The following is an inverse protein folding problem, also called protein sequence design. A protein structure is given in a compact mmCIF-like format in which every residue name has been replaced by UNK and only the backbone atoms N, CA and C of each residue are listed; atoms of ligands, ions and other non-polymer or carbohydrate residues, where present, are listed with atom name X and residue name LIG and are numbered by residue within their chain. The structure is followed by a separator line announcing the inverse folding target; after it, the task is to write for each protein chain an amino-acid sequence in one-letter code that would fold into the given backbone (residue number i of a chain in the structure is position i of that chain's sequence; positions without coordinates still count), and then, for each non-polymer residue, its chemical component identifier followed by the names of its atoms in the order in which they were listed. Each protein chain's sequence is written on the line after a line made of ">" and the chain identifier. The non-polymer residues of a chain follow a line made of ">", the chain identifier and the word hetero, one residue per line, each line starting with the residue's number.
data_IF_771322924916
#
_entry.id   IF_771322924916
#
_cell.length_a   1.000
_cell.length_b   1.000
_cell.length_c   1.000
_cell.angle_alpha   90.00
_cell.angle_beta   90.00
_cell.angle_gamma   90.00
#
_symmetry.space_group_name_H-M   'P 1'
#
loop_
_entity.id
_entity.type
_entity.pdbx_description
1 polymer ?
#
# COMPACT_ATOMS: atom_id res chain seq x y z
N UNK A 1 -15.58 -6.10 52.37
CA UNK A 1 -14.98 -5.03 51.65
C UNK A 1 -14.33 -5.63 50.13
N UNK A 2 -14.07 -6.94 49.75
CA UNK A 2 -13.77 -6.98 48.20
C UNK A 2 -15.23 -7.03 47.35
N UNK A 3 -16.47 -7.43 47.85
CA UNK A 3 -17.36 -7.47 46.77
C UNK A 3 -17.57 -5.70 46.36
N UNK A 4 -17.54 -4.72 47.15
CA UNK A 4 -17.30 -3.27 46.97
C UNK A 4 -16.44 -3.09 45.48
N UNK A 5 -15.50 -3.42 45.51
CA UNK A 5 -13.98 -3.41 44.75
C UNK A 5 -14.36 -4.15 43.10
N UNK A 6 -15.06 -4.67 43.10
CA UNK A 6 -15.51 -6.23 42.49
C UNK A 6 -16.29 -4.98 41.31
N UNK A 7 -17.62 -4.79 42.07
CA UNK A 7 -18.39 -3.56 41.68
C UNK A 7 -18.27 -2.91 40.47
N UNK A 8 -17.28 -2.02 41.63
CA UNK A 8 -16.45 -0.64 41.16
C UNK A 8 -15.96 -1.17 39.50
N UNK A 9 -15.10 -2.09 39.70
CA UNK A 9 -14.33 -2.17 38.88
C UNK A 9 -14.99 -2.52 36.98
N UNK A 10 -16.09 -3.21 37.67
CA UNK A 10 -17.19 -3.66 36.57
C UNK A 10 -18.23 -2.22 35.79
N UNK A 11 -18.29 -1.49 37.02
CA UNK A 11 -18.47 -0.16 36.73
C UNK A 11 -17.82 0.62 35.77
N UNK A 12 -16.71 0.80 36.15
CA UNK A 12 -15.55 1.47 35.44
C UNK A 12 -15.34 0.93 34.28
N UNK A 13 -15.16 -0.58 33.60
CA UNK A 13 -15.27 -0.74 32.94
C UNK A 13 -16.36 -0.70 31.89
N UNK A 14 -17.64 -0.51 32.24
CA UNK A 14 -19.01 -0.54 31.29
C UNK A 14 -18.77 1.19 31.34
N UNK A 15 -18.26 2.19 31.67
CA UNK A 15 -18.02 3.37 31.66
C UNK A 15 -17.16 3.47 30.93
N UNK A 16 -16.22 2.85 30.74
CA UNK A 16 -14.72 2.85 29.40
C UNK A 16 -15.26 2.86 28.12
N UNK A 17 -16.35 1.53 28.34
CA UNK A 17 -17.11 0.96 26.60
C UNK A 17 -17.98 1.72 26.39
N UNK A 18 -18.81 2.61 27.20
CA UNK A 18 -19.74 3.59 26.87
C UNK A 18 -19.00 4.92 26.56
N UNK A 19 -18.02 5.44 26.86
CA UNK A 19 -17.46 6.52 26.38
C UNK A 19 -16.13 6.10 25.04
N UNK A 20 -15.96 4.91 24.98
CA UNK A 20 -15.23 4.70 23.91
C UNK A 20 -16.23 4.33 23.10
N UNK A 21 -17.79 4.13 22.85
CA UNK A 21 -18.75 3.87 22.05
C UNK A 21 -19.30 5.27 21.64
N UNK A 22 -19.38 6.18 22.40
CA UNK A 22 -19.42 7.59 22.67
C UNK A 22 -18.40 8.53 21.58
N UNK A 23 -17.26 7.85 21.74
CA UNK A 23 -16.66 8.68 21.23
C UNK A 23 -16.30 7.78 19.63
N UNK A 24 -15.96 6.64 20.14
CA UNK A 24 -16.49 6.28 18.45
C UNK A 24 -17.29 7.04 17.17
N UNK A 25 -19.08 6.99 17.86
CA UNK A 25 -20.00 7.25 16.98
C UNK A 25 -19.53 8.79 17.26
N UNK A 26 -19.68 9.82 18.27
CA UNK A 26 -18.93 10.88 18.16
C UNK A 26 -17.68 11.32 16.84
N UNK A 27 -16.97 11.02 16.67
CA UNK A 27 -15.70 10.52 15.31
C UNK A 27 -16.42 10.14 14.47
N UNK A 28 -17.51 9.38 14.46
CA UNK A 28 -18.37 9.06 13.24
C UNK A 28 -19.37 10.08 12.96
N UNK A 29 -19.91 10.43 13.69
CA UNK A 29 -20.92 12.37 13.74
C UNK A 29 -20.14 13.26 13.31
N UNK A 30 -18.56 13.49 13.75
CA UNK A 30 -18.15 14.57 13.51
C UNK A 30 -17.28 14.58 12.23
N UNK A 31 -17.45 13.48 10.92
CA UNK A 31 -17.91 13.48 9.40
C UNK A 31 -19.18 13.89 9.39
N UNK A 32 -19.57 15.21 8.96
CA UNK A 32 -20.40 15.92 8.24
C UNK A 32 -20.17 14.98 7.59
N UNK A 33 -22.00 15.25 6.39
CA UNK A 33 -22.12 14.85 5.22
C UNK A 33 -21.49 16.26 4.43
N UNK A 34 -20.35 15.94 3.80
CA UNK A 34 -19.74 16.94 2.87
C UNK A 34 -20.78 17.62 2.66
N UNK A 35 -21.48 18.61 2.65
CA UNK A 35 -22.36 19.35 1.36
C UNK A 35 -21.60 20.07 0.86
N UNK A 36 -21.42 19.75 -0.69
CA UNK A 36 -20.90 20.43 -1.38
C UNK A 36 -21.86 21.35 -1.63
N UNK A 37 -22.04 22.97 -1.57
CA UNK A 37 -22.66 24.13 -1.89
C UNK A 37 -21.87 24.90 -2.56
N UNK A 38 -22.51 24.63 -3.76
CA UNK A 38 -21.70 25.30 -5.04
C UNK A 38 -22.44 27.20 -4.82
N UNK A 39 -21.90 28.26 -4.69
CA UNK A 39 -21.44 28.92 -4.06
C UNK A 39 -22.07 30.04 -5.28
N UNK A 40 -23.16 30.29 -5.45
CA UNK A 40 -23.91 30.83 -6.01
C UNK A 40 -24.05 32.48 -5.35
N UNK A 41 -22.73 33.27 -5.86
CA UNK A 41 -23.13 34.08 -5.77
C UNK A 41 -23.71 35.27 -6.53
N UNK A 42 -24.99 35.79 -6.40
CA UNK A 42 -25.65 36.18 -7.87
C UNK A 42 -25.30 37.81 -7.14
N UNK A 43 -24.70 38.19 -7.91
CA UNK A 43 -24.50 39.80 -8.19
C UNK A 43 -24.84 40.22 -9.59
N UNK A 44 -25.82 41.69 -9.34
CA UNK A 44 -26.49 41.89 -10.76
C UNK A 44 -25.45 42.02 -11.89
N UNK A 45 -25.64 41.28 -12.66
CA UNK A 45 -24.52 42.00 -13.93
C UNK A 45 -24.06 40.78 -14.57
N UNK A 46 -23.66 39.61 -13.88
CA UNK A 46 -23.13 37.98 -14.51
C UNK A 46 -23.74 37.86 -15.39
N UNK A 47 -23.47 37.96 -16.64
CA UNK A 47 -24.03 37.30 -17.90
C UNK A 47 -24.03 35.84 -17.89
N UNK A 48 -25.03 34.80 -17.39
CA UNK A 48 -24.57 33.33 -16.92
C UNK A 48 -24.57 32.90 -18.74
N UNK A 49 -23.19 32.28 -18.64
CA UNK A 49 -22.96 31.07 -20.04
C UNK A 49 -22.96 30.00 -19.02
N UNK A 50 -24.39 29.32 -19.05
CA UNK A 50 -25.01 27.80 -18.57
C UNK A 50 -24.03 26.65 -19.10
N UNK A 51 -23.48 26.17 -18.30
CA UNK A 51 -22.48 24.63 -18.90
C UNK A 51 -23.70 23.77 -18.85
N UNK A 52 -24.77 23.89 -19.01
CA UNK A 52 -26.10 23.18 -19.15
C UNK A 52 -25.88 22.77 -20.70
N UNK A 53 -25.92 21.94 -21.56
CA UNK A 53 -25.65 22.11 -23.32
C UNK A 53 -27.29 21.90 -23.54
N UNK A 54 -27.75 20.94 -22.52
CA UNK A 54 -29.46 20.93 -22.75
C UNK A 54 -30.36 20.92 -21.53
N UNK A 55 -30.94 21.95 -21.42
CA UNK A 55 -32.12 21.93 -20.08
C UNK A 55 -32.78 20.33 -19.77
N UNK A 56 -32.98 19.89 -18.59
CA UNK A 56 -34.48 19.33 -18.29
C UNK A 56 -35.21 19.13 -18.71
N UNK A 57 -35.59 18.16 -19.68
CA UNK A 57 -36.68 18.18 -20.26
C UNK A 57 -36.79 18.53 -21.62
N UNK A 58 -35.34 18.56 -22.64
CA UNK A 58 -35.58 18.03 -23.35
C UNK A 58 -34.95 16.77 -24.28
N UNK A 59 -34.80 15.94 -23.64
CA UNK A 59 -34.84 14.68 -24.19
C UNK A 59 -35.94 13.94 -24.66
N UNK A 60 -36.06 14.21 -25.52
CA UNK A 60 -37.09 13.72 -26.49
C UNK A 60 -37.07 11.73 -27.38
N UNK A 61 -35.51 11.10 -26.66
CA UNK A 61 -35.68 9.55 -27.24
C UNK A 61 -34.90 9.09 -25.97
N UNK A 62 -35.34 7.53 -25.87
CA UNK A 62 -34.51 6.83 -24.89
C UNK A 62 -33.23 7.11 -24.59
N UNK A 63 -32.29 7.20 -25.55
CA UNK A 63 -31.04 6.92 -26.12
C UNK A 63 -30.56 8.49 -25.07
N UNK A 64 -30.96 9.63 -25.06
CA UNK A 64 -30.68 11.07 -24.84
C UNK A 64 -30.97 10.93 -23.68
N UNK A 65 -31.72 10.58 -22.62
CA UNK A 65 -32.09 9.70 -21.17
C UNK A 65 -30.50 9.54 -20.46
N UNK A 66 -30.30 8.18 -21.18
CA UNK A 66 -28.78 8.01 -20.90
C UNK A 66 -27.48 8.43 -20.61
N UNK A 67 -27.33 9.72 -21.22
CA UNK A 67 -26.02 10.21 -21.18
C UNK A 67 -26.29 11.32 -20.18
N UNK A 68 -27.40 11.73 -19.56
CA UNK A 68 -27.48 12.88 -18.88
C UNK A 68 -26.93 12.48 -17.38
N UNK A 69 -26.45 11.30 -16.82
CA UNK A 69 -26.25 10.96 -15.97
C UNK A 69 -24.50 10.94 -15.89
N UNK A 70 -24.02 10.89 -16.63
CA UNK A 70 -22.59 10.54 -17.48
C UNK A 70 -21.70 11.60 -16.31
N UNK A 71 -21.53 11.50 -15.05
CA UNK A 71 -20.24 12.02 -14.36
C UNK A 71 -19.47 10.95 -13.87
N UNK A 72 -19.38 9.65 -13.78
CA UNK A 72 -18.36 9.18 -13.39
C UNK A 72 -18.79 7.57 -14.13
N UNK A 73 -18.99 7.51 -15.64
CA UNK A 73 -18.89 6.57 -16.12
C UNK A 73 -17.62 5.39 -16.40
N UNK A 74 -17.39 4.37 -16.34
CA UNK A 74 -16.20 3.51 -16.57
C UNK A 74 -16.81 2.58 -17.36
N UNK A 75 -17.01 2.67 -18.43
CA UNK A 75 -17.86 1.67 -19.26
C UNK A 75 -17.60 0.80 -20.06
N UNK A 76 -17.84 -0.45 -19.39
CA UNK A 76 -16.99 -2.27 -19.40
C UNK A 76 -17.94 -2.54 -20.56
N UNK A 77 -17.21 -2.29 -22.13
CA UNK A 77 -18.07 -3.02 -22.78
C UNK A 77 -17.92 -4.54 -23.35
N UNK A 78 -18.77 -5.09 -22.70
CA UNK A 78 -18.68 -6.98 -23.34
C UNK A 78 -19.36 -6.86 -24.62
N UNK A 79 -18.38 -7.79 -25.12
CA UNK A 79 -18.80 -7.74 -26.68
C UNK A 79 -19.59 -9.09 -26.87
N UNK A 80 -20.71 -9.29 -26.14
CA UNK A 80 -21.61 -10.57 -27.06
C UNK A 80 -23.06 -9.98 -26.28
N UNK A 81 -24.07 -9.51 -27.27
CA UNK A 81 -25.28 -9.98 -27.12
C UNK A 81 -26.11 -9.66 -25.45
N UNK A 82 -26.65 -7.70 -25.95
CA UNK A 82 -27.61 -7.87 -24.85
C UNK A 82 -28.05 -7.97 -23.61
N UNK A 83 -27.10 -7.49 -23.09
CA UNK A 83 -26.35 -7.21 -21.47
C UNK A 83 -26.11 -5.82 -21.00
N UNK A 84 -26.53 -4.94 -20.75
CA UNK A 84 -25.93 -3.62 -20.14
C UNK A 84 -26.13 -4.58 -18.61
N UNK A 85 -24.73 -4.80 -18.28
CA UNK A 85 -24.12 -5.20 -16.66
C UNK A 85 -24.96 -3.74 -15.55
N UNK A 86 -25.93 -4.67 -14.80
CA UNK A 86 -26.83 -3.88 -13.84
C UNK A 86 -26.54 -2.84 -13.33
N UNK A 87 -26.56 -1.62 -13.42
CA UNK A 87 -26.15 0.00 -13.18
C UNK A 87 -25.65 -0.75 -11.67
N UNK A 88 -26.07 -1.54 -10.82
CA UNK A 88 -25.74 -1.62 -9.65
C UNK A 88 -24.37 -2.53 -9.88
N UNK A 89 -24.08 -3.63 -10.23
CA UNK A 89 -22.99 -4.36 -10.82
C UNK A 89 -22.28 -3.79 -11.16
N UNK A 90 -21.77 -2.98 -12.16
CA UNK A 90 -21.39 -2.08 -12.72
C UNK A 90 -20.40 -0.86 -11.86
N UNK A 91 -21.06 -0.52 -10.73
CA UNK A 91 -20.96 0.03 -9.56
C UNK A 91 -19.87 -0.53 -8.66
N UNK A 92 -20.84 -1.95 -8.26
CA UNK A 92 -19.94 -2.98 -7.02
C UNK A 92 -18.48 -3.33 -7.76
N UNK A 93 -18.38 -3.59 -9.05
CA UNK A 93 -16.90 -3.73 -9.70
C UNK A 93 -16.14 -2.27 -9.86
N UNK A 94 -16.44 -1.19 -10.33
CA UNK A 94 -15.93 -0.32 -10.02
C UNK A 94 -15.16 0.07 -8.61
N UNK A 95 -16.16 -0.03 -7.56
CA UNK A 95 -15.59 0.26 -6.37
C UNK A 95 -15.04 -0.50 -5.38
N UNK A 96 -15.40 -2.17 -6.12
CA UNK A 96 -14.06 -2.98 -5.56
C UNK A 96 -12.46 -2.88 -6.79
N UNK A 97 -12.61 -2.46 -7.38
CA UNK A 97 -11.63 -2.02 -8.57
C UNK A 97 -10.36 -0.87 -7.82
N UNK A 98 -11.21 0.27 -7.04
CA UNK A 98 -10.78 1.36 -6.51
C UNK A 98 -10.08 0.85 -5.63
N UNK A 99 -10.87 0.14 -4.55
CA UNK A 99 -10.71 -0.35 -3.20
C UNK A 99 -9.09 -1.24 -3.32
N UNK A 100 -8.88 -2.17 -4.25
CA UNK A 100 -8.13 -3.26 -4.74
C UNK A 100 -6.24 -2.18 -5.27
N UNK A 101 -6.66 -1.59 -6.36
CA UNK A 101 -6.18 -0.85 -6.86
C UNK A 101 -4.83 -0.43 -6.31
N UNK A 102 -4.73 0.44 -4.95
CA UNK A 102 -3.48 0.89 -4.53
C UNK A 102 -2.66 0.06 -4.07
N UNK A 103 -3.64 -0.78 -3.52
CA UNK A 103 -2.08 -2.62 -2.67
C UNK A 103 -1.62 -3.12 -3.86
N UNK A 104 -2.69 -3.19 -5.51
CA UNK A 104 -1.57 -3.51 -6.45
C UNK A 104 -0.78 -3.06 -6.87
N UNK A 105 -0.76 -1.78 -6.90
CA UNK A 105 0.39 -0.62 -7.75
C UNK A 105 1.27 -0.99 -6.41
N UNK A 106 0.95 -0.66 -4.65
CA UNK A 106 2.11 -0.92 -4.14
C UNK A 106 3.07 -2.10 -3.90
N UNK A 107 2.29 -3.28 -4.63
CA UNK A 107 2.95 -4.83 -4.68
C UNK A 107 3.80 -4.64 -5.92
N UNK A 108 3.96 -3.93 -6.97
CA UNK A 108 4.23 -3.96 -7.86
C UNK A 108 6.01 -2.79 -8.05
N UNK A 109 6.21 -2.63 -6.85
CA UNK A 109 6.91 -1.13 -6.61
C UNK A 109 8.10 -1.97 -5.41
N UNK A 110 8.83 -0.57 -5.02
CA UNK A 110 10.26 -1.53 -4.11
C UNK A 110 9.37 -1.44 -2.78
N UNK A 111 8.53 -1.05 -2.43
CA UNK A 111 7.95 -0.95 -1.25
C UNK A 111 7.55 -2.52 -0.46
N UNK A 112 7.40 -3.18 -0.84
CA UNK A 112 7.28 -4.21 -0.01
C UNK A 112 8.60 -4.74 0.36
N UNK A 113 9.76 -4.84 -0.10
CA UNK A 113 11.16 -5.41 0.48
C UNK A 113 11.29 -4.40 1.56
N UNK A 114 10.80 -3.13 1.36
CA UNK A 114 11.49 -1.83 2.43
C UNK A 114 10.30 -2.14 3.95
N UNK A 115 9.24 -2.31 3.71
CA UNK A 115 8.52 -2.28 4.68
C UNK A 115 8.38 -3.63 5.46
N UNK A 116 8.77 -4.83 5.07
CA UNK A 116 9.60 -6.29 5.69
C UNK A 116 10.98 -5.71 6.22
N UNK A 117 12.00 -5.41 5.55
CA UNK A 117 13.15 -5.20 6.24
C UNK A 117 13.10 -4.10 7.74
N UNK A 118 12.44 -2.85 7.56
CA UNK A 118 11.92 -2.04 8.43
C UNK A 118 11.38 -2.72 9.57
N UNK A 119 10.29 -3.72 8.98
CA UNK A 119 9.50 -4.37 10.32
C UNK A 119 10.35 -5.46 11.19
N UNK A 120 11.47 -6.23 10.32
CA UNK A 120 12.51 -7.09 10.80
C UNK A 120 13.38 -5.84 11.57
N UNK A 121 14.05 -4.97 11.31
CA UNK A 121 14.90 -3.89 11.97
C UNK A 121 14.12 -3.44 13.26
N UNK A 122 13.05 -3.37 13.85
CA UNK A 122 11.64 -3.28 14.71
C UNK A 122 11.90 -4.45 15.63
N UNK A 123 11.77 -5.61 15.14
CA UNK A 123 11.39 -6.57 15.90
C UNK A 123 12.67 -7.13 16.28
N UNK A 124 13.79 -6.83 15.72
CA UNK A 124 15.25 -6.92 16.16
C UNK A 124 15.68 -6.45 17.21
N UNK A 125 15.43 -5.07 17.23
CA UNK A 125 15.32 -4.15 18.72
C UNK A 125 14.63 -5.03 19.72
N UNK A 126 13.51 -5.83 19.76
CA UNK A 126 12.80 -5.84 20.29
C UNK A 126 11.82 -4.54 20.92
N UNK A 127 11.80 -3.57 20.65
CA UNK A 127 11.13 -2.60 20.88
C UNK A 127 9.55 -3.13 21.02
N UNK A 128 9.27 -2.38 22.02
CA UNK A 128 7.43 -2.82 22.19
C UNK A 128 6.68 -1.96 21.63
N UNK A 129 7.05 -0.65 21.29
CA UNK A 129 5.75 0.35 20.33
C UNK A 129 6.73 1.13 19.43
N UNK A 130 8.04 1.17 19.55
CA UNK A 130 8.92 2.46 18.81
C UNK A 130 9.73 1.30 17.79
N UNK A 131 9.71 2.39 16.54
CA UNK A 131 8.37 3.39 16.15
C UNK A 131 7.70 2.28 15.75
N UNK A 132 6.43 3.33 15.56
CA UNK A 132 4.75 2.51 15.47
C UNK A 132 4.36 2.54 13.78
N UNK A 133 3.71 1.49 13.64
CA UNK A 133 3.51 0.70 11.91
C UNK A 133 3.43 1.59 11.34
N UNK A 134 3.03 3.08 11.52
CA UNK A 134 2.49 3.88 11.09
C UNK A 134 3.51 4.99 10.06
N UNK A 135 4.63 4.92 11.09
CA UNK A 135 5.89 5.74 10.98
C UNK A 135 6.52 4.66 9.84
N UNK A 136 6.60 3.54 10.13
CA UNK A 136 7.72 2.70 9.49
C UNK A 136 7.16 2.63 8.02
N UNK A 137 5.29 2.75 7.75
CA UNK A 137 4.88 2.49 6.54
C UNK A 137 5.03 4.17 5.77
N UNK A 138 4.66 4.86 6.28
CA UNK A 138 5.20 6.30 6.32
C UNK A 138 6.57 6.99 5.23
N UNK A 139 7.68 6.02 6.22
CA UNK A 139 8.85 5.97 5.66
C UNK A 139 9.35 5.31 4.57
N UNK A 140 8.41 3.57 4.51
CA UNK A 140 8.80 2.92 3.30
C UNK A 140 8.09 3.84 2.38
N UNK A 141 6.56 3.90 2.22
CA UNK A 141 6.34 5.17 1.36
C UNK A 141 7.27 6.32 0.52
N UNK A 142 7.89 7.09 1.51
CA UNK A 142 8.87 8.02 0.85
C UNK A 142 9.79 7.59 0.59
N UNK A 143 10.83 6.35 0.89
CA UNK A 143 11.80 5.65 0.18
C UNK A 143 11.35 4.75 -1.17
N UNK A 144 10.10 4.13 -1.06
CA UNK A 144 9.57 3.91 -2.36
C UNK A 144 9.64 5.20 -3.62
N UNK A 145 8.87 6.00 -3.33
CA UNK A 145 8.71 6.91 -4.42
C UNK A 145 9.92 7.63 -4.53
N UNK A 146 11.64 7.85 -3.70
CA UNK A 146 12.69 8.37 -3.80
C UNK A 146 13.28 7.15 -4.87
N UNK A 147 13.29 5.33 -4.33
CA UNK A 147 13.70 4.79 -5.57
C UNK A 147 12.88 4.68 -6.77
N UNK A 148 11.61 4.43 -7.39
CA UNK A 148 10.94 4.96 -7.66
C UNK A 148 11.08 6.03 -8.87
N UNK A 149 11.92 7.51 -8.45
CA UNK A 149 11.54 8.40 -9.04
C UNK A 149 11.83 8.44 -10.60
N UNK A 150 12.46 7.27 -11.52
CA UNK A 150 12.86 7.40 -12.83
C UNK A 150 11.72 6.52 -13.32
N UNK A 151 11.20 5.23 -12.26
CA UNK A 151 10.09 4.57 -13.31
C UNK A 151 8.66 5.63 -13.15
N UNK A 152 8.73 6.17 -12.11
CA UNK A 152 7.30 7.47 -12.26
C UNK A 152 7.45 8.12 -13.62
N UNK A 153 8.23 8.95 -13.33
CA UNK A 153 8.72 10.25 -14.53
C UNK A 153 8.64 9.47 -15.61
N UNK A 154 9.40 8.51 -16.13
CA UNK A 154 8.86 7.79 -17.44
C UNK A 154 7.36 7.21 -17.50
N UNK A 155 6.46 6.91 -16.74
CA UNK A 155 5.30 6.46 -16.66
C UNK A 155 4.10 7.93 -16.72
N UNK A 156 4.87 9.21 -16.36
CA UNK A 156 4.05 10.43 -16.55
C UNK A 156 4.12 10.65 -18.25
N UNK A 157 5.77 10.59 -18.34
CA UNK A 157 5.97 11.20 -20.07
C UNK A 157 5.65 10.25 -20.79
N UNK A 158 5.19 8.87 -20.90
CA UNK A 158 5.28 8.17 -21.75
C UNK A 158 3.93 7.91 -21.78
N UNK A 159 2.87 7.93 -21.00
CA UNK A 159 1.35 7.58 -20.25
C UNK A 159 0.55 8.42 -20.42
N UNK A 160 1.01 9.01 -19.20
CA UNK A 160 -0.05 9.99 -18.21
C UNK A 160 -0.15 11.25 -19.26
N UNK A 161 0.89 11.70 -19.48
CA UNK A 161 0.53 12.77 -20.51
C UNK A 161 -0.19 13.22 -21.79
N UNK A 162 0.38 11.76 -22.75
CA UNK A 162 -0.22 11.43 -23.87
C UNK A 162 -1.62 10.91 -23.86
N UNK A 163 -2.11 10.45 -22.92
CA UNK A 163 -3.63 10.25 -22.53
C UNK A 163 -4.30 11.61 -22.02
N UNK A 164 -3.75 11.99 -21.70
CA UNK A 164 -4.37 13.68 -21.26
C UNK A 164 -4.61 14.45 -22.27
N UNK A 165 -3.45 14.75 -23.36
CA UNK A 165 -3.82 15.28 -24.71
C UNK A 165 -4.43 14.31 -25.35
N UNK A 166 -5.11 13.55 -25.14
CA UNK A 166 -5.56 12.58 -25.99
C UNK A 166 -5.05 11.80 -27.38
N UNK A 167 -3.93 11.56 -27.52
CA UNK A 167 -3.29 11.36 -28.54
C UNK A 167 -3.14 9.58 -28.08
N UNK A 168 -3.48 8.99 -27.05
CA UNK A 168 -3.11 7.80 -27.27
C UNK A 168 -4.51 7.49 -26.33
N UNK A 169 -5.03 5.99 -26.68
CA UNK A 169 -6.02 5.20 -26.00
C UNK A 169 -6.20 4.84 -24.95
N UNK A 170 -6.98 4.55 -23.91
CA UNK A 170 -6.74 3.86 -22.47
C UNK A 170 -6.06 2.50 -22.70
N UNK A 171 -6.15 1.87 -23.75
CA UNK A 171 -5.74 0.38 -23.98
C UNK A 171 -3.66 0.76 -23.88
N UNK A 172 -3.18 1.36 -24.83
CA UNK A 172 -2.51 2.25 -25.39
C UNK A 172 -1.82 2.51 -24.18
N UNK A 173 -2.30 3.81 -23.33
CA UNK A 173 -2.01 3.97 -21.97
C UNK A 173 -1.18 3.14 -21.07
N UNK A 174 -2.41 2.34 -21.06
CA UNK A 174 -1.95 1.27 -19.89
C UNK A 174 -0.56 0.16 -20.59
N UNK A 175 -0.64 0.09 -21.70
CA UNK A 175 0.76 -1.05 -22.34
C UNK A 175 2.03 0.04 -21.78
N UNK A 176 1.93 1.14 -22.23
CA UNK A 176 3.14 2.23 -22.05
C UNK A 176 3.23 2.45 -20.63
N UNK A 177 2.57 2.52 -19.80
CA UNK A 177 2.69 2.59 -18.33
C UNK A 177 2.81 1.39 -17.59
N UNK A 178 2.98 0.13 -18.48
CA UNK A 178 3.61 -0.88 -18.09
C UNK A 178 4.68 -1.12 -18.24
N UNK A 179 5.13 -1.02 -19.46
CA UNK A 179 6.42 -1.20 -19.81
C UNK A 179 7.50 -0.59 -18.49
N UNK A 180 7.82 0.56 -18.08
CA UNK A 180 8.80 0.73 -17.52
C UNK A 180 8.56 0.21 -15.77
N UNK A 181 7.61 -0.18 -15.50
CA UNK A 181 7.32 -1.29 -14.32
C UNK A 181 7.73 -2.53 -14.66
N UNK A 182 7.23 -3.18 -15.71
CA UNK A 182 8.40 -3.87 -16.03
C UNK A 182 10.22 -4.31 -16.36
N UNK A 183 10.01 -3.42 -16.90
CA UNK A 183 12.05 -2.80 -16.72
C UNK A 183 12.45 -2.76 -15.60
N UNK A 184 11.66 -2.23 -14.64
CA UNK A 184 12.00 -2.36 -13.15
C UNK A 184 11.76 -3.90 -12.34
N UNK A 185 10.96 -4.54 -12.48
CA UNK A 185 10.55 -5.89 -11.97
C UNK A 185 11.74 -6.74 -12.26
N UNK A 186 12.08 -6.96 -13.97
CA UNK A 186 13.05 -7.87 -14.01
C UNK A 186 14.29 -8.03 -13.86
N UNK A 187 14.83 -6.63 -13.49
CA UNK A 187 16.31 -7.03 -12.87
C UNK A 187 16.39 -7.35 -11.65
N UNK A 188 15.41 -7.28 -10.74
CA UNK A 188 15.13 -7.52 -9.35
C UNK A 188 14.54 -9.19 -9.20
N UNK A 189 14.14 -9.57 -10.35
CA UNK A 189 12.98 -10.51 -9.83
C UNK A 189 14.54 -11.90 -10.39
N UNK A 190 14.52 -13.42 -9.34
CA UNK A 190 15.04 -13.94 -9.45
C UNK A 190 14.73 -15.08 -10.67
N UNK A 191 15.85 -15.50 -11.59
CA UNK A 191 15.54 -16.41 -13.00
C UNK A 191 14.59 -17.84 -12.40
N UNK A 192 15.45 -18.04 -11.49
CA UNK A 192 14.15 -19.43 -10.62
C UNK A 192 12.79 -19.44 -10.13
N UNK A 193 12.49 -18.25 -9.76
CA UNK A 193 11.38 -17.69 -9.58
C UNK A 193 10.49 -17.43 -11.04
N UNK A 194 11.14 -16.39 -11.79
CA UNK A 194 10.33 -16.72 -12.98
C UNK A 194 10.09 -17.86 -13.74
N UNK A 195 11.13 -18.80 -13.87
CA UNK A 195 11.23 -20.47 -14.52
C UNK A 195 10.38 -21.12 -13.65
N UNK A 196 9.85 -21.20 -12.61
CA UNK A 196 8.62 -21.43 -11.42
C UNK A 196 7.35 -21.26 -12.01
N UNK A 197 7.41 -19.85 -12.56
CA UNK A 197 6.06 -19.70 -12.42
C UNK A 197 5.52 -19.93 -13.90
N UNK A 198 6.62 -19.81 -15.35
CA UNK A 198 6.69 -20.49 -16.42
C UNK A 198 6.29 -21.47 -16.87
N UNK A 199 7.01 -22.64 -15.93
CA UNK A 199 6.29 -23.86 -15.84
C UNK A 199 4.62 -24.21 -15.48
N UNK A 200 4.74 -23.61 -14.36
CA UNK A 200 3.25 -23.15 -13.79
C UNK A 200 2.20 -22.79 -14.58
N UNK A 201 2.55 -21.52 -15.23
CA UNK A 201 1.92 -21.69 -16.63
C UNK A 201 1.77 -22.37 -17.69
N UNK A 202 2.87 -23.38 -17.77
CA UNK A 202 2.90 -23.94 -19.30
C UNK A 202 3.59 -23.20 -20.46
N UNK A 203 4.64 -22.51 -20.22
CA UNK A 203 5.03 -21.77 -21.00
C UNK A 203 6.66 -21.72 -21.09
N UNK A 204 7.36 -21.93 -22.19
CA UNK A 204 8.32 -21.92 -22.84
C UNK A 204 9.12 -20.39 -22.38
N UNK A 205 10.23 -20.38 -21.65
CA UNK A 205 11.12 -19.15 -21.66
C UNK A 205 12.45 -18.62 -22.32
N UNK A 206 12.48 -18.11 -23.31
CA UNK A 206 13.61 -17.56 -24.00
C UNK A 206 14.68 -17.02 -23.51
N UNK A 207 14.60 -16.53 -22.09
CA UNK A 207 15.16 -15.49 -21.22
C UNK A 207 15.71 -14.47 -21.41
N UNK A 208 14.43 -14.09 -22.53
CA UNK A 208 13.66 -12.21 -22.99
C UNK A 208 13.07 -11.40 -21.89
N UNK A 209 12.92 -10.28 -21.68
CA UNK A 209 11.99 -10.08 -20.77
C UNK A 209 10.40 -9.70 -21.50
N UNK A 210 10.71 -9.18 -22.83
CA UNK A 210 9.36 -9.59 -23.86
C UNK A 210 8.63 -11.10 -23.54
N UNK A 211 8.74 -11.73 -23.74
CA UNK A 211 8.20 -13.29 -23.35
C UNK A 211 7.39 -13.49 -22.36
N UNK A 212 7.69 -12.68 -21.02
CA UNK A 212 7.67 -12.64 -20.19
C UNK A 212 5.90 -12.41 -19.51
N UNK A 213 4.72 -13.51 -19.36
CA UNK A 213 3.57 -12.32 -19.57
C UNK A 213 3.59 -11.54 -18.19
N UNK A 214 2.84 -10.66 -18.22
CA UNK A 214 2.59 -9.70 -16.63
C UNK A 214 1.57 -11.09 -15.40
N UNK A 215 1.04 -11.80 -16.23
CA UNK A 215 0.50 -12.55 -14.78
C UNK A 215 1.80 -13.73 -14.71
N UNK A 216 2.67 -13.72 -14.85
CA UNK A 216 4.04 -14.80 -14.31
C UNK A 216 5.04 -13.54 -13.82
N UNK A 217 5.19 -12.40 -14.65
CA UNK A 217 6.23 -11.36 -13.72
C UNK A 217 6.12 -10.92 -12.42
N UNK A 218 4.78 -10.43 -12.59
CA UNK A 218 4.59 -9.97 -11.07
C UNK A 218 4.57 -10.68 -10.07
N UNK A 219 3.65 -12.01 -9.63
CA UNK A 219 3.80 -12.73 -8.61
C UNK A 219 5.39 -13.59 -8.38
N UNK A 220 5.92 -13.71 -9.40
CA UNK A 220 7.17 -14.07 -9.82
C UNK A 220 8.57 -12.61 -8.60
N UNK A 221 8.20 -11.77 -9.39
CA UNK A 221 8.76 -10.49 -8.45
C UNK A 221 8.48 -10.31 -7.02
N UNK A 222 7.19 -10.81 -6.95
CA UNK A 222 6.64 -10.52 -5.16
C UNK A 222 7.34 -11.66 -4.75
N UNK A 223 7.75 -12.94 -5.11
CA UNK A 223 8.47 -13.77 -4.16
C UNK A 223 9.74 -13.65 -4.23
N UNK A 224 10.49 -13.00 -5.65
CA UNK A 224 11.83 -12.53 -5.23
C UNK A 224 11.79 -11.47 -3.78
N UNK A 225 11.44 -10.46 -3.81
CA UNK A 225 11.19 -9.34 -3.46
C UNK A 225 11.25 -9.89 -2.11
N UNK A 226 10.34 -10.23 -1.40
CA UNK A 226 10.10 -11.60 -0.17
C UNK A 226 11.34 -12.02 0.39
N UNK A 227 11.70 -13.26 -0.69
CA UNK A 227 12.99 -13.98 -0.28
C UNK A 227 13.75 -13.06 0.02
N UNK A 228 14.36 -11.94 -0.78
CA UNK A 228 15.20 -10.82 -0.66
C UNK A 228 15.27 -10.23 0.45
N UNK A 229 13.97 -9.49 1.09
CA UNK A 229 13.40 -8.71 2.55
C UNK A 229 13.73 -9.62 3.86
N UNK A 230 13.26 -11.04 3.19
CA UNK A 230 13.75 -11.82 4.74
C UNK A 230 15.29 -12.27 4.72
N UNK A 231 16.10 -12.64 3.87
CA UNK A 231 17.27 -12.46 4.05
C UNK A 231 18.18 -11.52 4.54
N UNK A 232 18.07 -10.08 3.91
CA UNK A 232 18.06 -8.66 4.63
C UNK A 232 18.03 -8.94 6.04
N UNK A 233 16.00 -9.32 6.38
CA UNK A 233 16.00 -8.94 7.85
C UNK A 233 16.57 -10.26 8.51
N UNK A 234 17.25 -11.22 8.09
CA UNK A 234 17.81 -11.88 9.24
C UNK A 234 19.12 -12.08 9.27
N UNK A 235 19.74 -11.24 8.29
CA UNK A 235 20.84 -10.70 8.13
C UNK A 235 20.93 -9.33 9.41
N UNK A 236 19.98 -8.60 9.57
CA UNK A 236 20.00 -7.93 9.98
C UNK A 236 19.63 -8.19 12.02
N UNK A 237 19.21 -9.53 12.33
CA UNK A 237 18.91 -10.24 13.71
C UNK A 237 20.51 -10.50 14.16
N UNK A 238 21.31 -10.94 13.01
CA UNK A 238 22.20 -12.35 13.69
C UNK A 238 22.59 -11.27 14.62
N UNK A 239 23.59 -9.90 14.74
CA UNK A 239 24.13 -8.74 16.03
C UNK A 239 23.49 -8.73 17.08
N UNK A 240 22.14 -8.58 16.80
CA UNK A 240 21.10 -8.82 18.41
C UNK A 240 20.95 -9.99 19.00
N UNK A 241 21.03 -10.88 18.00
CA UNK A 241 20.80 -12.54 18.27
C UNK A 241 22.20 -12.70 19.42
N UNK A 242 23.07 -12.56 18.81
CA UNK A 242 24.54 -12.40 19.91
C UNK A 242 24.19 -11.86 21.24
N UNK A 243 23.55 -10.29 20.94
CA UNK A 243 23.69 -9.98 22.29
C UNK A 243 22.48 -10.48 23.24
N UNK A 244 21.55 -10.98 22.71
CA UNK A 244 20.56 -11.65 23.17
C UNK A 244 21.25 -13.17 24.35
N UNK A 245 22.18 -13.94 23.55
CA UNK A 245 22.53 -15.12 23.72
C UNK A 245 23.83 -14.27 25.03
N UNK A 246 24.62 -13.26 24.82
CA UNK A 246 25.44 -13.27 25.85
C UNK A 246 24.80 -12.87 27.01
N UNK A 247 24.24 -12.00 27.01
CA UNK A 247 23.07 -11.21 28.32
C UNK A 247 22.23 -12.92 29.23
N UNK A 248 21.74 -13.75 28.16
CA UNK A 248 21.02 -14.51 28.90
C UNK A 248 21.93 -15.64 29.66
N UNK A 249 23.22 -15.75 29.23
CA UNK A 249 24.11 -16.66 29.16
C UNK A 249 24.70 -15.98 30.88
N UNK A 250 25.11 -14.96 30.66
CA UNK A 250 25.74 -13.72 32.01
C UNK A 250 24.75 -13.77 33.02
N UNK A 251 23.40 -13.76 33.00
CA UNK A 251 22.03 -13.43 33.56
C UNK A 251 22.11 -15.03 34.71
N UNK A 252 22.42 -16.19 33.50
CA UNK A 252 22.09 -17.52 34.21
C UNK A 252 23.00 -17.51 34.57
N UNK A 253 24.52 -17.15 34.45
CA UNK A 253 26.14 -17.51 35.56
C UNK A 253 25.56 -16.91 36.97
N UNK A 254 24.73 -15.88 36.86
CA UNK A 254 24.24 -15.12 38.27
C UNK A 254 23.60 -15.45 38.85
N UNK A 255 22.82 -16.58 38.43
CA UNK A 255 21.44 -17.22 38.93
C UNK A 255 19.85 -16.46 39.10
N UNK A 256 20.09 -15.27 37.89
CA UNK A 256 18.80 -14.74 37.93
C UNK A 256 17.82 -15.36 36.97
N UNK A 257 17.29 -16.69 37.10
CA UNK A 257 16.94 -17.61 36.12
C UNK A 257 14.98 -16.70 35.97
N UNK A 258 14.71 -15.80 37.24
CA UNK A 258 13.38 -15.26 37.04
C UNK A 258 13.39 -13.84 35.97
N UNK A 259 14.63 -13.33 35.46
CA UNK A 259 14.18 -12.15 34.51
C UNK A 259 14.44 -12.91 33.10
N UNK A 260 13.28 -12.48 32.04
CA UNK A 260 13.47 -12.46 31.03
C UNK A 260 14.78 -11.76 30.10
N UNK A 261 15.99 -12.53 29.65
CA UNK A 261 17.08 -11.87 29.31
C UNK A 261 16.93 -10.63 28.04
N UNK A 262 15.49 -11.01 27.10
CA UNK A 262 15.48 -10.08 26.33
C UNK A 262 14.98 -9.12 26.70
N UNK A 263 14.41 -8.72 27.91
CA UNK A 263 14.25 -7.56 28.80
C UNK A 263 15.54 -6.40 28.98
N UNK A 264 17.01 -7.57 29.84
CA UNK A 264 17.86 -6.68 29.96
C UNK A 264 18.91 -6.44 28.93
N UNK A 265 18.88 -7.21 27.78
CA UNK A 265 19.19 -7.52 26.44
C UNK A 265 18.80 -5.75 25.85
N UNK A 266 17.61 -5.53 25.63
CA UNK A 266 17.27 -4.48 24.51
C UNK A 266 17.99 -2.87 25.00
N UNK A 267 18.49 -2.39 26.13
CA UNK A 267 19.02 -1.18 26.36
C UNK A 267 20.65 -1.59 25.54
N UNK A 268 21.13 -2.49 25.80
CA UNK A 268 22.56 -2.70 24.92
C UNK A 268 21.80 -2.72 23.30
N UNK A 269 21.41 -3.32 22.76
CA UNK A 269 20.55 -3.04 21.32
C UNK A 269 20.28 -1.89 20.77
N UNK A 270 19.33 -1.34 21.74
CA UNK A 270 19.67 0.17 21.05
C UNK A 270 21.03 1.06 21.05
N UNK A 271 21.84 0.70 22.28
CA UNK A 271 22.81 1.32 22.06
C UNK A 271 23.83 1.28 21.00
N UNK A 272 24.14 -0.02 20.88
CA UNK A 272 24.63 -0.97 19.65
C UNK A 272 24.19 0.11 18.29
N UNK A 273 22.92 -0.33 18.35
CA UNK A 273 22.06 0.67 17.33
C UNK A 273 22.53 2.04 16.78
N UNK A 274 22.22 2.81 17.97
CA UNK A 274 22.42 3.99 17.49
C UNK A 274 24.10 4.36 17.58
N UNK A 275 24.75 4.04 17.85
CA UNK A 275 26.66 4.48 18.14
C UNK A 275 26.90 3.55 16.75
N UNK A 276 26.01 2.73 16.01
CA UNK A 276 26.32 2.24 14.61
C UNK A 276 25.67 2.85 13.39
N UNK A 277 25.07 4.25 14.01
CA UNK A 277 24.01 5.06 12.76
C UNK A 277 23.05 3.78 12.11
N UNK A 278 22.17 2.44 12.93
CA UNK A 278 21.92 1.86 11.96
C UNK A 278 20.79 1.99 11.49
N UNK A 279 19.59 3.31 11.41
CA UNK A 279 19.13 3.45 10.67
C UNK A 279 19.43 4.35 9.36
N UNK A 280 20.57 4.94 9.51
CA UNK A 280 21.23 5.13 8.14
C UNK A 280 22.19 4.30 7.50
N UNK A 281 22.66 3.68 7.88
CA UNK A 281 23.26 1.97 7.74
C UNK A 281 22.28 0.94 7.16
N UNK A 282 20.73 0.75 7.68
CA UNK A 282 20.00 -0.18 6.91
C UNK A 282 19.31 0.23 5.72
N UNK A 283 18.61 2.01 5.79
CA UNK A 283 18.18 2.44 4.66
C UNK A 283 19.04 2.54 3.88
N UNK A 284 20.25 3.11 3.97
CA UNK A 284 21.35 3.01 2.51
C UNK A 284 21.53 1.99 2.21
N UNK A 285 21.82 0.79 2.97
CA UNK A 285 21.95 -0.56 1.89
C UNK A 285 21.05 -1.27 1.38
N UNK A 286 19.65 -0.47 1.97
CA UNK A 286 18.32 -1.26 1.06
C UNK A 286 18.39 -0.56 -0.05
N UNK A 287 18.30 0.61 0.26
CA UNK A 287 18.16 1.76 -1.24
C UNK A 287 19.50 1.07 -2.37
N UNK A 288 20.53 0.92 -1.72
CA UNK A 288 21.60 -0.08 -2.17
C UNK A 288 21.58 -1.32 -3.25
N UNK A 289 20.26 -1.54 -2.88
CA UNK A 289 20.04 -3.26 -3.01
C UNK A 289 19.13 -2.67 -4.30
N UNK A 290 18.63 -1.90 -4.91
CA UNK A 290 17.33 -1.87 -5.80
C UNK A 290 18.99 -0.89 -7.19
N UNK A 291 20.09 -0.71 -7.06
CA UNK A 291 20.64 -0.20 -8.21
C UNK A 291 21.70 -1.27 -8.33
#
# INVERSE_FOLDING_TARGET
>A
MKRKIIDASIKLKTIIYMVCLLVTVGILCICTPVKVQASERHLTGDTEVSTVINPAGTATTPEEVGQLNTANTVSITYNNGNGQINGALRILITLTLIALAPTIIIMMTSFTRIIIVLHFTRSALNTQTAPPNQILIGLALILTFFIMEPTITRINEEAIQPFEEGTIDQDEALEKGMAPLREFMYPQTQVKDVELFMDIAGQEWDGTLEDIPNSVLVPSFMISELRMAFWIGFMIYIPFIVIDMVVASTLMSMGMMMLPPTTISMPFKILLFVLADGWALIIGQLVQTFY
#
